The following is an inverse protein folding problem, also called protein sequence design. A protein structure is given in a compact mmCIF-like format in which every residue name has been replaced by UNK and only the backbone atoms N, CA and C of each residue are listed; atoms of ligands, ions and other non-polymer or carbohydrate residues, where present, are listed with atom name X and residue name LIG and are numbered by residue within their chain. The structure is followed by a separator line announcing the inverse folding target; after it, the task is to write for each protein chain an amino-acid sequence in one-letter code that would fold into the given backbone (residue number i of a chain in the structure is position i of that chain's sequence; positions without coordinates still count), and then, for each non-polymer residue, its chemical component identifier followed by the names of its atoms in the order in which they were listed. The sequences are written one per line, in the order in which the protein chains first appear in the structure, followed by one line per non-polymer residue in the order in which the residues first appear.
data_IF_277800814808
#
_entry.id   IF_277800814808
#
_cell.length_a   1.000
_cell.length_b   1.000
_cell.length_c   1.000
_cell.angle_alpha   90.00
_cell.angle_beta   90.00
_cell.angle_gamma   90.00
#
_symmetry.space_group_name_H-M   'P 1'
#
loop_
_entity.id
_entity.type
_entity.pdbx_description
1 polymer ?
#
# COMPACT_ATOMS: atom_id res chain seq x y z
N UNK A 1 41.80 43.19 80.03
CA UNK A 1 41.59 43.96 78.35
C UNK A 1 42.03 43.04 77.83
N UNK A 2 40.74 42.17 76.92
CA UNK A 2 40.25 42.18 75.67
C UNK A 2 40.96 42.71 74.59
N UNK A 3 41.01 41.91 73.69
CA UNK A 3 40.46 42.15 72.18
C UNK A 3 41.13 40.78 71.26
N UNK A 4 40.30 40.40 71.08
CA UNK A 4 40.20 38.93 69.54
C UNK A 4 41.15 38.53 69.06
N UNK A 5 40.66 37.47 69.03
CA UNK A 5 41.42 36.38 67.41
C UNK A 5 40.90 36.74 66.14
N UNK A 6 41.43 36.15 65.08
CA UNK A 6 40.75 36.31 63.78
C UNK A 6 40.92 35.39 63.64
N UNK A 7 40.47 34.06 63.45
CA UNK A 7 40.56 32.87 62.47
C UNK A 7 39.90 33.17 61.17
N UNK A 8 40.76 33.24 59.95
CA UNK A 8 40.34 33.01 58.93
C UNK A 8 40.06 31.62 58.74
N UNK A 9 38.41 31.49 58.62
CA UNK A 9 38.29 29.87 58.31
C UNK A 9 37.58 29.76 56.52
N UNK A 10 38.42 28.43 56.02
CA UNK A 10 38.30 28.70 54.57
C UNK A 10 36.68 27.67 54.32
N UNK A 11 35.78 28.50 54.12
CA UNK A 11 34.48 27.54 53.49
C UNK A 11 34.52 27.40 52.64
N UNK A 12 35.04 26.01 51.51
CA UNK A 12 34.72 25.39 50.19
C UNK A 12 33.20 25.41 50.78
N UNK A 13 32.33 26.33 49.57
CA UNK A 13 30.91 26.22 49.63
C UNK A 13 30.54 24.39 48.40
N UNK A 14 30.71 23.38 48.88
CA UNK A 14 29.90 22.38 47.86
C UNK A 14 29.02 22.91 47.30
N UNK A 15 28.82 23.65 46.04
CA UNK A 15 27.42 23.55 45.49
C UNK A 15 26.73 22.47 44.84
N UNK A 16 26.25 21.67 45.61
CA UNK A 16 25.27 20.32 45.15
C UNK A 16 24.60 20.78 43.85
N UNK A 17 24.78 20.50 42.28
CA UNK A 17 23.99 20.99 41.24
C UNK A 17 22.99 19.68 41.59
N UNK A 18 21.68 20.10 41.92
CA UNK A 18 20.67 19.03 42.11
C UNK A 18 20.26 19.41 40.19
N UNK A 19 20.91 18.65 39.38
CA UNK A 19 20.24 18.87 37.72
C UNK A 19 19.22 17.47 38.26
N UNK A 20 17.81 18.36 38.12
CA UNK A 20 16.82 17.95 38.38
C UNK A 20 16.28 17.52 36.93
N UNK A 21 17.15 16.07 36.25
CA UNK A 21 16.86 15.23 35.04
C UNK A 21 15.41 15.37 34.58
N UNK A 22 14.88 16.11 34.04
CA UNK A 22 13.42 16.16 33.29
C UNK A 22 13.83 14.96 31.96
N UNK A 23 13.63 13.95 32.91
CA UNK A 23 12.90 12.45 31.86
C UNK A 23 12.07 12.63 31.17
N UNK A 24 12.52 14.06 30.06
CA UNK A 24 11.64 13.56 28.05
C UNK A 24 11.51 12.16 28.54
N UNK A 25 10.37 11.27 29.04
CA UNK A 25 10.31 9.83 28.04
C UNK A 25 10.04 10.69 26.41
N UNK A 26 11.76 9.80 26.04
CA UNK A 26 11.72 9.76 24.57
C UNK A 26 10.41 9.22 24.25
N UNK A 27 8.69 8.96 24.50
CA UNK A 27 8.13 8.23 23.78
C UNK A 27 8.90 8.96 22.21
N UNK A 28 8.96 8.06 20.75
CA UNK A 28 8.67 8.45 19.76
C UNK A 28 7.38 8.70 19.24
N UNK A 29 7.15 9.68 18.45
CA UNK A 29 6.34 10.00 18.00
C UNK A 29 4.98 8.94 17.40
N UNK A 30 4.37 8.58 17.70
CA UNK A 30 3.24 7.09 16.48
C UNK A 30 3.04 8.13 15.19
N UNK A 31 3.03 7.47 14.36
CA UNK A 31 2.88 7.19 12.77
C UNK A 31 1.57 7.43 12.88
N UNK A 32 1.35 8.02 12.18
CA UNK A 32 -0.32 8.49 11.44
C UNK A 32 -0.84 7.37 10.80
N UNK A 33 -1.80 7.07 10.59
CA UNK A 33 -1.67 5.74 9.33
C UNK A 33 -2.00 6.61 8.09
N UNK A 34 -0.95 5.41 7.36
CA UNK A 34 -0.47 5.78 6.04
C UNK A 34 -0.28 4.29 4.83
N UNK A 35 -0.25 4.37 3.87
CA UNK A 35 0.10 3.42 3.04
C UNK A 35 1.38 4.08 2.78
N UNK A 36 2.81 3.13 2.86
CA UNK A 36 3.58 3.28 1.09
C UNK A 36 3.05 3.98 0.19
N UNK A 37 3.55 4.92 -0.76
CA UNK A 37 3.55 5.37 -1.91
C UNK A 37 3.71 4.59 -2.86
N UNK A 38 2.75 3.99 -3.73
CA UNK A 38 3.20 3.86 -5.18
C UNK A 38 2.83 2.49 -5.43
N UNK A 39 3.72 1.47 -6.12
CA UNK A 39 3.01 0.04 -6.31
C UNK A 39 3.27 -1.07 -5.47
N UNK A 40 2.03 -1.58 -5.10
CA UNK A 40 2.01 -2.77 -4.50
C UNK A 40 2.48 -4.12 -5.15
N UNK A 41 3.22 -5.27 -5.13
CA UNK A 41 2.90 -6.37 -5.78
C UNK A 41 2.05 -6.92 -4.75
N UNK A 42 1.12 -7.31 -5.38
CA UNK A 42 -0.53 -8.10 -4.47
C UNK A 42 -0.37 -10.14 -5.03
N UNK A 43 -0.54 -10.50 -4.23
CA UNK A 43 -1.18 -11.95 -4.89
C UNK A 43 -2.51 -12.20 -4.04
N UNK A 44 -3.61 -13.09 -4.70
CA UNK A 44 -4.71 -12.92 -4.52
C UNK A 44 -4.85 -14.58 -4.19
N UNK A 45 -5.29 -14.80 -3.14
CA UNK A 45 -5.89 -16.19 -3.17
C UNK A 45 -7.32 -16.14 -3.10
N UNK A 46 -7.55 -17.15 -3.92
CA UNK A 46 -9.29 -17.33 -4.35
C UNK A 46 -9.88 -18.15 -2.73
N UNK A 47 -10.96 -17.34 -2.11
CA UNK A 47 -11.94 -17.66 -1.08
C UNK A 47 -13.35 -17.98 -1.60
N UNK A 48 -13.72 -17.74 -2.68
CA UNK A 48 -14.91 -18.07 -2.99
C UNK A 48 -14.78 -17.84 -4.67
N UNK A 49 -15.66 -18.60 -5.47
CA UNK A 49 -16.02 -18.37 -6.88
C UNK A 49 -15.77 -19.97 -7.86
N UNK A 50 -16.50 -19.95 -8.72
CA UNK A 50 -15.85 -21.33 -9.30
C UNK A 50 -14.23 -20.97 -10.22
N UNK A 51 -13.46 -21.81 -10.14
CA UNK A 51 -12.84 -21.97 -10.21
C UNK A 51 -12.23 -22.36 -11.35
N UNK A 52 -12.86 -22.52 -12.01
CA UNK A 52 -12.76 -22.17 -13.25
C UNK A 52 -13.12 -21.41 -14.45
N UNK A 53 -13.82 -20.61 -13.89
CA UNK A 53 -14.33 -18.81 -14.21
C UNK A 53 -13.15 -17.97 -14.17
N UNK A 54 -13.13 -17.26 -15.31
CA UNK A 54 -12.33 -16.11 -15.24
C UNK A 54 -11.71 -15.42 -15.02
N UNK A 55 -12.55 -15.05 -14.11
CA UNK A 55 -12.69 -13.62 -12.45
C UNK A 55 -12.00 -14.62 -11.61
N UNK A 56 -12.24 -15.94 -11.16
CA UNK A 56 -11.26 -16.55 -9.98
C UNK A 56 -10.31 -16.96 -10.55
N UNK A 57 -9.53 -16.14 -11.24
CA UNK A 57 -8.23 -17.49 -11.81
C UNK A 57 -7.08 -16.51 -12.08
N UNK A 58 -7.42 -15.10 -10.98
CA UNK A 58 -6.59 -13.82 -10.88
C UNK A 58 -5.63 -14.21 -9.69
N UNK A 59 -4.05 -14.62 -9.94
CA UNK A 59 -3.06 -14.93 -8.74
C UNK A 59 -2.76 -13.77 -8.09
N UNK A 60 -2.86 -12.90 -9.10
CA UNK A 60 -2.16 -11.06 -8.41
C UNK A 60 -2.33 -9.82 -9.43
N UNK A 61 -1.98 -9.02 -8.67
CA UNK A 61 -2.03 -7.61 -9.53
C UNK A 61 -0.65 -6.71 -9.14
N UNK A 62 -0.52 -5.74 -9.68
CA UNK A 62 0.17 -4.51 -9.13
C UNK A 62 -0.76 -3.77 -8.91
N UNK A 63 -0.61 -3.34 -7.57
CA UNK A 63 -1.54 -2.06 -7.28
C UNK A 63 -1.09 -0.41 -6.82
N UNK A 64 -1.71 0.01 -7.32
CA UNK A 64 -1.33 1.85 -6.90
C UNK A 64 -1.88 1.62 -5.33
N UNK A 65 -1.48 2.10 -4.55
CA UNK A 65 -1.97 2.57 -3.37
C UNK A 65 -1.42 4.04 -2.85
N UNK A 66 -2.07 4.98 -2.32
CA UNK A 66 -1.73 5.91 -2.13
C UNK A 66 -2.58 6.74 -0.73
N UNK A 67 -1.97 7.50 0.20
CA UNK A 67 -2.76 8.00 1.05
C UNK A 67 -3.21 9.15 0.95
N UNK A 68 -4.20 9.74 0.95
CA UNK A 68 -4.78 11.24 1.15
C UNK A 68 -5.09 11.91 2.13
N UNK A 69 -4.71 12.92 2.91
CA UNK A 69 -4.91 13.70 3.98
C UNK A 69 -5.95 15.14 3.90
N UNK A 70 -7.00 14.55 4.50
CA UNK A 70 -7.84 15.20 4.66
C UNK A 70 -7.47 16.64 5.16
N UNK A 71 -8.17 18.16 3.91
CA UNK A 71 -8.03 19.87 4.59
C UNK A 71 -8.35 19.64 5.96
N UNK A 72 -8.27 20.49 6.69
CA UNK A 72 -9.03 20.89 8.20
C UNK A 72 -8.02 21.10 9.35
N UNK A 73 -6.88 20.71 9.06
CA UNK A 73 -5.46 19.94 10.43
C UNK A 73 -5.08 21.30 11.19
N UNK A 74 -5.14 21.01 12.53
CA UNK A 74 -4.34 22.70 13.35
C UNK A 74 -3.54 23.74 11.97
N UNK A 75 -3.58 24.49 12.49
CA UNK A 75 -2.36 25.67 11.97
C UNK A 75 -2.54 25.95 10.26
N UNK A 76 -3.95 25.06 9.61
CA UNK A 76 -3.90 25.18 8.13
C UNK A 76 -2.86 23.72 7.79
N UNK A 77 -2.58 23.00 8.60
CA UNK A 77 -1.93 21.45 7.98
C UNK A 77 -2.82 20.53 7.54
N UNK A 78 -2.35 19.16 6.99
CA UNK A 78 -3.88 18.37 6.67
C UNK A 78 -3.95 17.58 7.78
N UNK A 79 -5.16 17.01 7.81
CA UNK A 79 -5.80 16.50 9.14
C UNK A 79 -5.19 15.11 9.08
N UNK A 80 -4.11 14.72 9.43
CA UNK A 80 -4.10 13.45 9.65
C UNK A 80 -4.48 12.86 10.39
N UNK A 81 -5.66 13.00 11.15
CA UNK A 81 -6.27 11.95 11.62
C UNK A 81 -7.79 11.60 10.72
N UNK A 82 -7.84 11.89 10.04
CA UNK A 82 -9.00 11.47 8.78
C UNK A 82 -8.37 11.21 7.48
N UNK A 83 -7.42 10.41 6.91
CA UNK A 83 -7.17 10.25 6.75
C UNK A 83 -7.78 8.88 5.22
N UNK A 84 -7.55 9.11 4.01
CA UNK A 84 -8.09 8.01 3.45
C UNK A 84 -7.18 7.35 2.30
N UNK A 85 -7.19 5.96 1.65
CA UNK A 85 -6.41 5.36 1.51
C UNK A 85 -7.28 5.22 -0.28
N UNK A 86 -6.58 5.17 -1.02
CA UNK A 86 -6.98 4.55 -2.66
C UNK A 86 -6.43 3.56 -3.04
N UNK A 87 -7.08 3.15 -3.19
CA UNK A 87 -6.54 1.48 -4.50
C UNK A 87 -6.83 1.36 -5.54
N UNK A 88 -6.00 0.80 -7.05
CA UNK A 88 -5.99 1.05 -8.21
C UNK A 88 -5.23 -0.46 -8.72
N UNK A 89 -6.27 -1.13 -9.12
CA UNK A 89 -5.30 -2.17 -9.69
C UNK A 89 -5.08 -1.74 -11.13
N UNK A 90 -3.66 -2.30 -11.51
CA UNK A 90 -2.83 -1.72 -12.61
C UNK A 90 -3.76 -2.79 -13.89
N UNK A 91 -4.24 -3.72 -13.73
CA UNK A 91 -4.92 -4.22 -15.44
C UNK A 91 -6.03 -3.80 -15.28
N UNK A 92 -6.85 -3.09 -14.60
CA UNK A 92 -7.84 -2.03 -14.63
C UNK A 92 -7.14 -1.02 -15.32
N UNK A 93 -6.33 -0.35 -15.20
CA UNK A 93 -5.69 0.95 -15.51
C UNK A 93 -5.61 0.38 -16.47
N UNK A 94 -4.75 -0.51 -17.31
CA UNK A 94 -4.52 -0.89 -18.36
C UNK A 94 -5.52 -1.46 -19.59
N UNK A 95 -6.70 -2.04 -19.10
CA UNK A 95 -7.86 -1.78 -19.77
C UNK A 95 -8.59 -0.54 -20.35
N UNK A 96 -8.71 0.25 -19.54
CA UNK A 96 -8.59 2.00 -19.69
C UNK A 96 -7.78 2.43 -20.71
N UNK A 97 -6.44 2.06 -20.30
CA UNK A 97 -5.63 2.85 -21.84
C UNK A 97 -5.68 2.12 -22.75
N UNK A 98 -6.24 0.86 -22.66
CA UNK A 98 -5.98 0.29 -23.91
C UNK A 98 -8.00 0.77 -25.11
N UNK A 99 -8.67 0.87 -24.21
CA UNK A 99 -9.95 1.69 -24.63
C UNK A 99 -9.66 2.82 -25.57
N UNK A 100 -9.24 3.55 -24.20
CA UNK A 100 -8.93 5.07 -25.00
C UNK A 100 -7.66 5.17 -26.04
N UNK A 101 -6.81 4.15 -26.20
CA UNK A 101 -5.83 4.04 -27.26
C UNK A 101 -6.66 3.56 -28.82
N UNK A 102 -7.48 3.31 -28.75
CA UNK A 102 -8.56 2.32 -29.24
C UNK A 102 -9.30 3.66 -29.67
N UNK A 103 -9.71 4.77 -28.77
CA UNK A 103 -10.57 5.93 -29.44
C UNK A 103 -12.06 5.64 -29.02
N UNK A 104 -12.09 4.85 -27.96
CA UNK A 104 -13.75 4.06 -27.81
C UNK A 104 -13.96 5.17 -26.32
N UNK A 105 -13.16 5.53 -25.68
CA UNK A 105 -13.43 6.14 -24.69
C UNK A 105 -12.68 6.93 -24.55
N UNK A 106 -13.03 8.38 -23.89
CA UNK A 106 -12.07 9.26 -22.80
C UNK A 106 -11.37 8.92 -21.52
N UNK A 107 -10.21 8.35 -21.03
CA UNK A 107 -9.63 7.98 -19.83
C UNK A 107 -9.76 8.63 -18.60
N UNK A 108 -9.62 10.23 -19.12
CA UNK A 108 -9.97 11.00 -18.10
C UNK A 108 -11.22 10.57 -17.25
N UNK A 109 -12.21 10.69 -18.22
CA UNK A 109 -13.56 9.96 -17.46
C UNK A 109 -13.52 8.72 -16.70
N UNK A 110 -12.67 7.81 -17.12
CA UNK A 110 -13.06 6.69 -16.41
C UNK A 110 -11.91 6.62 -15.36
N UNK A 111 -10.63 6.85 -15.34
CA UNK A 111 -9.51 6.62 -14.00
C UNK A 111 -10.11 7.10 -12.86
N UNK A 112 -10.86 8.02 -12.64
CA UNK A 112 -11.11 8.21 -11.14
C UNK A 112 -12.00 7.41 -11.07
N UNK A 113 -12.92 6.38 -11.40
CA UNK A 113 -13.88 5.45 -11.55
C UNK A 113 -12.95 4.02 -11.20
N UNK A 114 -11.73 3.98 -11.40
CA UNK A 114 -11.16 2.63 -11.43
C UNK A 114 -10.59 2.52 -9.99
N UNK A 115 -10.80 3.73 -9.33
CA UNK A 115 -9.90 3.84 -7.71
C UNK A 115 -11.21 3.55 -6.76
N UNK A 116 -10.32 2.51 -6.12
CA UNK A 116 -11.15 2.38 -4.62
C UNK A 116 -11.15 3.66 -3.96
N UNK A 117 -11.21 3.88 -2.70
CA UNK A 117 -11.24 4.98 -1.82
C UNK A 117 -11.81 4.53 -0.55
N UNK A 118 -11.24 4.52 0.41
CA UNK A 118 -11.62 4.10 2.16
C UNK A 118 -11.00 5.16 2.55
N UNK A 119 -11.86 5.35 3.99
CA UNK A 119 -11.49 5.80 4.90
C UNK A 119 -10.61 5.45 6.26
N UNK A 120 -9.45 5.54 6.06
CA UNK A 120 -8.81 4.81 7.83
C UNK A 120 -9.75 5.33 9.06
N UNK A 121 -9.79 3.62 9.54
CA UNK A 121 -10.84 4.28 10.95
C UNK A 121 -10.46 5.45 12.49
N UNK A 122 -9.22 5.06 12.09
CA UNK A 122 -8.42 5.63 13.06
C UNK A 122 -7.15 6.51 12.64
N UNK A 123 -6.68 7.59 12.91
CA UNK A 123 -6.23 8.65 12.86
C UNK A 123 -4.43 7.59 13.08
N UNK A 124 -4.28 6.54 13.71
CA UNK A 124 -2.81 5.86 14.36
C UNK A 124 -3.35 4.36 14.20
N UNK A 125 -2.13 3.92 13.92
CA UNK A 125 -2.21 2.20 14.52
C UNK A 125 -2.79 1.86 15.62
N UNK A 126 -3.33 0.68 15.99
CA UNK A 126 -3.83 -0.11 17.33
C UNK A 126 -2.54 -0.44 17.93
N UNK A 127 -2.70 -1.29 18.79
CA UNK A 127 -1.83 -2.07 19.36
C UNK A 127 -1.35 -2.51 19.06
N UNK A 128 -1.59 -3.41 18.02
CA UNK A 128 -1.05 -4.53 16.88
C UNK A 128 -0.20 -3.91 16.09
N UNK A 129 0.13 -2.29 15.71
CA UNK A 129 0.70 -1.61 14.79
C UNK A 129 -0.34 -1.45 13.43
N UNK A 130 -1.65 -2.10 13.18
CA UNK A 130 -2.57 -1.69 12.96
C UNK A 130 -3.23 -0.59 12.20
N UNK A 131 -3.05 -0.19 10.90
CA UNK A 131 -4.32 1.16 10.13
C UNK A 131 -5.41 0.22 9.44
N UNK A 132 -6.69 0.03 9.74
CA UNK A 132 -7.78 -0.30 9.30
C UNK A 132 -8.55 0.19 8.55
N UNK A 133 -9.10 -0.07 7.40
CA UNK A 133 -10.19 0.85 6.71
C UNK A 133 -11.28 -0.30 6.21
N UNK A 134 -12.65 -0.32 6.89
CA UNK A 134 -13.38 -1.29 6.95
C UNK A 134 -14.04 -1.05 5.83
N UNK A 135 -14.18 0.15 4.81
CA UNK A 135 -15.04 -0.66 3.68
C UNK A 135 -14.39 0.85 2.57
N UNK A 136 -14.53 0.23 1.52
CA UNK A 136 -14.16 1.04 0.23
C UNK A 136 -15.81 1.80 -0.28
N UNK A 137 -15.15 2.62 -1.49
CA UNK A 137 -16.04 2.41 -2.55
C UNK A 137 -15.92 1.79 -4.19
N UNK A 138 -16.76 1.57 -4.49
CA UNK A 138 -16.47 0.39 -5.33
C UNK A 138 -15.13 0.93 -6.38
N UNK A 139 -14.48 0.51 -6.98
CA UNK A 139 -13.68 0.71 -8.48
C UNK A 139 -14.37 0.38 -9.46
N UNK A 140 -15.30 0.56 -10.55
CA UNK A 140 -16.72 0.43 -11.65
C UNK A 140 -15.80 0.84 -12.40
N UNK A 141 -15.77 0.36 -13.60
CA UNK A 141 -15.71 0.21 -14.92
C UNK A 141 -16.22 -0.36 -15.77
N UNK A 142 -17.36 0.14 -17.36
CA UNK A 142 -17.71 0.01 -18.13
C UNK A 142 -17.24 0.41 -19.22
N UNK A 143 -16.74 -0.62 -19.83
CA UNK A 143 -15.60 -0.73 -21.37
C UNK A 143 -16.62 -1.04 -22.48
N UNK A 144 -16.74 -0.11 -23.33
CA UNK A 144 -17.42 -0.83 -24.70
C UNK A 144 -16.88 -2.12 -25.32
N UNK A 145 -17.91 -2.52 -26.72
CA UNK A 145 -16.46 -3.67 -27.59
C UNK A 145 -15.68 -2.67 -28.11
N UNK A 146 -14.44 -3.42 -28.17
CA UNK A 146 -12.99 -2.63 -28.75
C UNK A 146 -12.70 -3.51 -30.13
N UNK A 147 -13.22 -2.60 -30.88
CA UNK A 147 -12.71 -2.92 -32.04
C UNK A 147 -11.54 -3.56 -32.43
N UNK A 148 -11.22 -4.27 -33.57
CA UNK A 148 -10.13 -4.73 -33.96
C UNK A 148 -9.57 -3.85 -34.58
N UNK A 149 -7.69 -3.76 -34.08
CA UNK A 149 -6.74 -3.02 -34.40
C UNK A 149 -6.16 -3.67 -35.71
N UNK A 150 -6.02 -3.54 -37.00
CA UNK A 150 -5.46 -4.35 -38.02
C UNK A 150 -3.97 -3.48 -38.08
N UNK A 151 -3.04 -4.68 -38.31
CA UNK A 151 -1.98 -4.72 -38.64
C UNK A 151 -1.15 -3.05 -39.83
N UNK A 152 -0.26 -2.76 -38.60
CA UNK A 152 0.48 -1.01 -39.89
C UNK A 152 0.87 -1.86 -41.17
N UNK A 153 0.31 -1.71 -42.52
CA UNK A 153 1.04 -1.44 -43.36
C UNK A 153 2.76 -1.00 -43.99
N UNK A 154 2.75 0.10 -42.28
CA UNK A 154 4.41 0.89 -42.52
C UNK A 154 5.16 -0.10 -41.35
N UNK A 155 4.75 -0.49 -41.15
CA UNK A 155 5.96 -1.45 -39.91
C UNK A 155 5.73 -2.88 -40.34
N UNK A 156 5.83 -3.30 -41.45
CA UNK A 156 5.25 -4.83 -41.76
C UNK A 156 5.94 -6.18 -40.90
N UNK A 157 7.26 -5.45 -40.17
CA UNK A 157 8.21 -6.51 -39.30
C UNK A 157 7.39 -5.90 -37.73
N UNK A 158 6.64 -5.33 -37.58
CA UNK A 158 6.14 -5.15 -35.98
C UNK A 158 4.65 -6.13 -36.41
N UNK A 159 4.04 -7.19 -35.81
CA UNK A 159 2.85 -7.10 -35.96
C UNK A 159 1.76 -6.39 -34.49
N UNK A 160 1.61 -5.40 -35.12
CA UNK A 160 0.62 -4.90 -33.72
C UNK A 160 -0.88 -4.70 -34.10
N UNK A 161 -1.27 -5.94 -34.76
CA UNK A 161 -2.62 -6.29 -34.82
C UNK A 161 -3.32 -6.85 -33.45
N UNK A 162 -4.27 -6.08 -33.08
CA UNK A 162 -5.64 -6.48 -32.36
C UNK A 162 -6.67 -6.89 -32.69
N UNK A 163 -6.91 -8.30 -31.61
CA UNK A 163 -8.37 -9.03 -31.86
C UNK A 163 -9.42 -7.92 -31.35
N UNK A 164 -10.69 -7.89 -31.42
CA UNK A 164 -11.75 -7.13 -31.22
C UNK A 164 -12.08 -7.79 -30.08
N UNK A 165 -12.30 -6.77 -28.76
CA UNK A 165 -12.35 -7.66 -27.42
C UNK A 165 -13.78 -7.14 -27.38
N UNK A 166 -15.34 -8.19 -26.66
CA UNK A 166 -16.50 -7.78 -26.11
C UNK A 166 -16.16 -6.48 -24.93
N UNK A 167 -17.63 -6.06 -25.46
CA UNK A 167 -18.14 -5.51 -23.90
C UNK A 167 -18.01 -5.54 -22.44
N UNK A 168 -17.21 -4.92 -21.84
CA UNK A 168 -16.47 -5.22 -20.42
C UNK A 168 -16.89 -4.96 -19.06
N UNK A 169 -17.51 -5.53 -17.72
CA UNK A 169 -18.16 -4.73 -16.79
C UNK A 169 -17.52 -5.40 -15.75
N UNK A 170 -16.47 -4.16 -14.78
CA UNK A 170 -15.57 -4.36 -13.91
C UNK A 170 -16.09 -3.97 -12.63
N UNK A 171 -15.87 -4.61 -11.60
CA UNK A 171 -16.21 -4.06 -10.28
C UNK A 171 -15.18 -4.54 -9.19
N UNK A 172 -14.39 -4.14 -8.60
CA UNK A 172 -13.61 -4.71 -7.74
C UNK A 172 -14.60 -3.67 -6.63
N UNK A 173 -14.68 -4.05 -5.63
CA UNK A 173 -15.29 -4.42 -4.25
C UNK A 173 -14.33 -4.43 -2.63
N UNK A 174 -13.50 -3.50 -2.35
CA UNK A 174 -12.58 -4.14 -1.08
C UNK A 174 -12.88 -3.75 -0.30
N UNK A 175 -12.52 -4.55 1.20
CA UNK A 175 -13.08 -4.12 2.40
C UNK A 175 -12.08 -5.27 3.24
N UNK A 176 -12.14 -4.53 4.79
CA UNK A 176 -11.51 -4.81 5.90
C UNK A 176 -9.82 -4.81 5.73
N UNK A 177 -9.42 -3.29 4.94
CA UNK A 177 -7.82 -3.35 4.67
C UNK A 177 -7.06 -3.50 5.70
N UNK A 178 -6.28 -3.83 6.27
CA UNK A 178 -5.29 -3.76 7.46
C UNK A 178 -3.85 -3.03 6.47
N UNK A 179 -2.97 -2.44 7.05
CA UNK A 179 -1.74 -1.96 6.35
C UNK A 179 -1.33 -1.79 7.77
N UNK A 180 0.33 -2.44 7.49
CA UNK A 180 1.35 -2.72 8.74
C UNK A 180 2.06 -1.24 9.04
N UNK A 181 1.81 -0.46 10.24
CA UNK A 181 2.22 0.80 10.10
C UNK A 181 2.86 1.18 11.71
N UNK A 182 4.58 0.67 11.37
CA UNK A 182 5.19 0.68 12.84
C UNK A 182 6.64 1.80 11.71
N UNK A 183 7.52 1.39 13.08
CA UNK A 183 8.60 2.14 12.69
C UNK A 183 9.59 1.53 11.89
N UNK A 184 9.57 0.80 11.56
CA UNK A 184 9.85 -0.84 10.68
C UNK A 184 9.08 -0.75 9.24
N UNK A 185 7.86 -0.84 9.29
CA UNK A 185 7.05 -1.16 8.01
C UNK A 185 6.25 0.27 7.90
N UNK A 186 6.28 1.12 6.96
CA UNK A 186 5.50 2.77 7.33
C UNK A 186 4.59 2.04 6.20
N UNK A 187 3.36 1.27 6.31
CA UNK A 187 2.19 1.16 5.50
C UNK A 187 3.08 0.25 4.26
N UNK A 188 4.02 -0.50 4.42
CA UNK A 188 4.69 -1.41 3.29
C UNK A 188 4.26 -2.61 3.04
N UNK A 189 3.42 -3.05 4.23
CA UNK A 189 2.63 -4.27 3.84
C UNK A 189 0.87 -4.18 4.33
N UNK A 190 0.31 -4.66 3.13
CA UNK A 190 -1.04 -4.79 3.37
C UNK A 190 -1.97 -6.02 3.63
N UNK A 191 -3.09 -6.59 3.69
CA UNK A 191 -4.03 -7.37 3.31
C UNK A 191 -5.36 -6.27 3.19
N UNK A 192 -6.43 -7.44 2.62
CA UNK A 192 -7.46 -6.86 2.12
C UNK A 192 -8.61 -8.48 1.85
N UNK A 193 -9.51 -8.10 1.70
CA UNK A 193 -10.92 -9.02 1.08
C UNK A 193 -11.33 -7.91 0.59
N UNK A 194 -11.53 -9.06 -1.04
CA UNK A 194 -11.34 -8.09 -2.46
C UNK A 194 -12.72 -9.05 -2.90
N UNK A 195 -14.33 -8.38 -3.46
CA UNK A 195 -15.15 -9.01 -4.16
C UNK A 195 -14.68 -8.40 -5.56
N UNK A 196 -14.67 -9.18 -6.70
CA UNK A 196 -13.95 -8.99 -8.16
C UNK A 196 -15.71 -9.62 -8.65
N UNK A 197 -16.67 -8.68 -9.49
CA UNK A 197 -17.11 -9.24 -10.74
C UNK A 197 -16.63 -8.22 -11.82
N UNK A 198 -17.03 -9.55 -12.87
CA UNK A 198 -16.75 -9.55 -13.96
C UNK A 198 -17.10 -9.97 -15.18
N UNK A 199 -18.50 -9.06 -15.76
CA UNK A 199 -19.03 -10.00 -16.95
C UNK A 199 -19.95 -11.32 -16.46
N UNK A 200 -20.32 -10.77 -15.71
CA UNK A 200 -21.52 -12.18 -14.82
C UNK A 200 -20.86 -12.46 -14.13
N UNK A 201 -19.49 -13.19 -14.02
CA UNK A 201 -18.61 -14.01 -13.09
C UNK A 201 -19.10 -13.17 -11.93
N UNK A 202 -18.76 -13.77 -10.49
CA UNK A 202 -18.29 -13.12 -9.27
C UNK A 202 -16.82 -14.19 -8.53
N UNK A 203 -15.96 -13.55 -7.96
CA UNK A 203 -15.09 -14.39 -6.99
C UNK A 203 -14.98 -13.45 -6.06
N UNK A 204 -14.43 -14.40 -5.00
CA UNK A 204 -13.62 -13.58 -3.87
C UNK A 204 -12.46 -13.84 -3.01
N UNK A 205 -11.62 -12.81 -3.16
CA UNK A 205 -10.26 -13.27 -2.73
C UNK A 205 -9.89 -12.67 -0.93
N UNK A 206 -8.63 -13.57 -0.88
CA UNK A 206 -7.81 -12.68 0.34
C UNK A 206 -6.45 -12.21 -0.53
N UNK A 207 -6.11 -10.77 -0.05
CA UNK A 207 -5.12 -10.24 -0.85
C UNK A 207 -4.01 -9.55 0.16
N UNK A 208 -3.21 -10.17 -0.19
CA UNK A 208 -1.57 -9.75 0.73
C UNK A 208 -0.92 -8.96 -0.42
N UNK A 209 -0.18 -7.83 0.16
CA UNK A 209 1.03 -6.99 -0.50
C UNK A 209 1.57 -6.21 -0.01
N UNK A 210 2.46 -6.19 -0.96
CA UNK A 210 3.98 -5.46 -0.19
C UNK A 210 4.56 -4.36 -1.12
N UNK A 211 4.98 -3.14 -0.61
CA UNK A 211 5.95 -2.57 -1.06
C UNK A 211 7.43 -2.43 -1.14
N UNK A 212 7.89 -1.96 -2.01
CA UNK A 212 7.68 -2.07 -3.58
C UNK A 212 7.15 -2.66 -4.38
N UNK A 213 6.56 -2.98 -5.31
CA UNK A 213 6.41 -3.55 -6.58
C UNK A 213 7.63 -4.51 -7.20
N UNK A 214 8.33 -5.16 -6.67
CA UNK A 214 9.75 -5.64 -7.34
C UNK A 214 9.63 -7.33 -8.29
N UNK A 215 10.01 -7.43 -9.68
CA UNK A 215 9.79 -8.02 -10.37
C UNK A 215 11.31 -9.14 -9.98
N UNK A 216 10.55 -10.25 -10.43
CA UNK A 216 11.56 -11.41 -9.68
C UNK A 216 11.36 -13.09 -10.76
N UNK A 217 12.91 -13.53 -10.60
CA UNK A 217 12.89 -14.98 -11.12
C UNK A 217 13.38 -15.74 -10.59
N UNK A 218 13.56 -15.76 -8.83
CA UNK A 218 14.15 -16.41 -8.28
C UNK A 218 14.26 -16.11 -6.31
N UNK A 219 13.90 -16.62 -5.93
CA UNK A 219 13.60 -16.07 -4.23
C UNK A 219 15.17 -15.05 -3.68
N UNK A 220 16.09 -14.95 -4.18
CA UNK A 220 17.30 -14.57 -4.15
C UNK A 220 16.94 -13.35 -4.49
N UNK A 221 16.50 -12.85 -5.50
CA UNK A 221 16.36 -11.22 -5.82
C UNK A 221 15.48 -10.99 -4.99
N UNK A 222 14.25 -11.29 -4.22
CA UNK A 222 13.67 -11.10 -3.45
C UNK A 222 14.37 -10.14 -1.59
N UNK A 223 15.35 -11.05 -1.48
CA UNK A 223 15.92 -10.82 -0.62
C UNK A 223 17.47 -9.78 -1.06
N UNK A 224 17.65 -9.51 -2.21
CA UNK A 224 18.53 -7.90 -2.30
C UNK A 224 18.08 -6.94 -1.68
N UNK A 225 19.24 -6.73 -0.86
CA UNK A 225 19.14 -5.61 0.14
C UNK A 225 19.26 -4.04 -0.93
N UNK A 226 19.28 -4.29 -2.09
CA UNK A 226 19.27 -3.10 -3.03
C UNK A 226 18.30 -3.20 -3.84
N UNK A 227 16.67 -3.85 -3.94
CA UNK A 227 15.71 -3.67 -4.36
C UNK A 227 14.68 -2.56 -3.62
N UNK A 228 15.03 -2.03 -2.94
CA UNK A 228 14.26 -1.48 -1.89
C UNK A 228 13.03 -1.80 -0.98
N UNK A 229 12.89 -3.40 -0.84
CA UNK A 229 11.73 -4.19 -0.04
C UNK A 229 12.75 -3.95 1.09
N UNK A 230 12.05 -4.18 2.65
CA UNK A 230 12.62 -3.59 3.80
C UNK A 230 13.18 -5.30 3.66
N UNK A 231 14.81 -5.32 4.22
CA UNK A 231 15.34 -6.89 4.22
C UNK A 231 14.75 -7.50 5.39
N UNK A 232 14.05 -7.02 6.37
CA UNK A 232 13.98 -7.88 7.67
C UNK A 232 12.34 -9.28 7.61
N UNK A 233 11.63 -8.34 5.91
CA UNK A 233 10.40 -8.90 5.31
C UNK A 233 10.59 -10.49 4.97
N UNK A 234 9.80 -11.28 5.57
CA UNK A 234 9.79 -12.92 4.85
C UNK A 234 9.19 -13.04 3.45
N UNK A 235 9.93 -13.43 2.29
CA UNK A 235 9.66 -12.44 1.02
C UNK A 235 9.77 -13.96 -0.20
N UNK A 236 9.53 -14.19 -0.68
CA UNK A 236 9.81 -15.18 -2.00
C UNK A 236 9.10 -14.81 -3.14
N UNK A 237 9.54 -15.17 -4.50
CA UNK A 237 9.16 -15.51 -5.46
C UNK A 237 8.39 -15.81 -6.14
N UNK A 238 7.12 -15.46 -6.42
CA UNK A 238 5.92 -15.55 -7.01
C UNK A 238 6.50 -15.77 -8.62
N UNK A 239 6.67 -16.75 -9.19
CA UNK A 239 7.28 -17.22 -9.90
C UNK A 239 6.23 -17.37 -11.23
N UNK A 240 4.62 -16.82 -10.85
CA UNK A 240 3.75 -16.97 -12.02
C UNK A 240 3.51 -15.62 -12.43
N UNK A 241 3.42 -14.96 -11.18
CA UNK A 241 3.12 -13.30 -11.31
C UNK A 241 4.94 -12.55 -11.31
N UNK A 242 5.96 -13.14 -11.42
CA UNK A 242 7.26 -12.43 -12.30
C UNK A 242 7.36 -11.71 -10.34
N UNK A 243 6.89 -11.86 -9.45
CA UNK A 243 6.94 -10.78 -8.11
C UNK A 243 7.45 -11.01 -6.97
N UNK A 244 7.69 -10.37 -6.10
CA UNK A 244 8.02 -10.56 -4.75
C UNK A 244 6.88 -10.39 -4.04
N UNK A 245 6.53 -11.51 -2.94
CA UNK A 245 5.45 -11.55 -2.43
C UNK A 245 5.69 -11.42 -1.12
N UNK A 246 4.87 -11.41 -0.28
CA UNK A 246 5.16 -11.53 1.57
C UNK A 246 4.98 -13.74 1.24
N UNK A 247 5.67 -13.92 2.47
CA UNK A 247 5.57 -15.31 2.60
C UNK A 247 4.84 -15.62 3.69
N UNK A 248 4.83 -14.97 4.87
CA UNK A 248 4.15 -14.81 5.52
C UNK A 248 2.62 -13.84 5.74
N UNK A 249 1.57 -14.64 7.04
CA UNK A 249 0.58 -13.34 7.65
C UNK A 249 0.93 -12.38 7.82
N UNK A 250 -0.02 -11.04 7.93
CA UNK A 250 1.06 -9.67 8.49
C UNK A 250 1.05 -10.14 10.03
N UNK A 251 2.06 -8.94 10.69
CA UNK A 251 3.09 -8.49 9.85
C UNK A 251 3.84 -9.38 9.77
N UNK A 252 4.61 -9.59 8.43
CA UNK A 252 5.36 -10.98 7.86
C UNK A 252 6.60 -10.49 7.83
N UNK A 253 7.55 -10.50 8.97
CA UNK A 253 9.25 -10.55 9.60
C UNK A 253 9.39 -11.78 9.43
N UNK A 254 10.97 -11.95 8.82
CA UNK A 254 11.50 -13.32 9.41
C UNK A 254 11.43 -12.90 10.55
N UNK A 255 11.79 -14.64 10.95
CA UNK A 255 12.04 -15.63 12.46
C UNK A 255 13.06 -14.59 12.31
N UNK A 256 13.39 -14.20 13.63
CA UNK A 256 14.23 -13.61 14.77
C UNK A 256 15.34 -14.73 15.20
N UNK A 257 16.72 -14.44 14.12
CA UNK A 257 17.59 -15.79 14.49
C UNK A 257 18.28 -15.27 15.84
#
# INVERSE_FOLDING_TARGET
MLTRSIMLSTSFAFAAAATVAFGASCAQPVLNCTSAHGAFAAEYSLTKGDPDAACAQLQGDVLGIQTYFQAGGPNGTPDYQRAKVAIRPRSLGARIDDAAARGVIDADELFHRANAVGAFTAGFPDDQSFCQVEDFADAEVSLPELPAVPDDAKTPDEDESRPAEPASEIRYRWSGARFVVSADAQGTQFEAELELRQDGCEAEYHVVGVYPSVACETDEECNDETNGINPDFALRCNTSLGLCVLDKELPAYEDAT
#
